data_IF_983344161842
#
_entry.id   IF_983344161842
#
_cell.length_a   1.000
_cell.length_b   1.000
_cell.length_c   1.000
_cell.angle_alpha   90.00
_cell.angle_beta   90.00
_cell.angle_gamma   90.00
#
_symmetry.space_group_name_H-M   'P 1'
#
loop_
_entity.id
_entity.type
_entity.pdbx_description
1 polymer ?
#
# COMPACT_ATOMS: atom_id res chain seq x y z
N UNK A 1 -5.20 -19.71 17.95
CA UNK A 1 -6.23 -19.32 16.72
C UNK A 1 -5.53 -17.56 16.37
N UNK A 2 -4.94 -17.68 15.21
CA UNK A 2 -4.52 -16.08 14.83
C UNK A 2 -5.26 -15.17 14.74
N UNK A 3 -5.56 -14.04 15.35
CA UNK A 3 -6.32 -12.85 14.71
C UNK A 3 -6.51 -12.82 13.46
N UNK A 4 -7.44 -12.18 12.75
CA UNK A 4 -6.88 -11.86 11.63
C UNK A 4 -6.44 -10.58 11.48
N UNK A 5 -5.61 -10.85 10.47
CA UNK A 5 -5.38 -8.89 9.72
C UNK A 5 -6.36 -8.40 9.41
N UNK A 6 -6.12 -6.49 10.24
CA UNK A 6 -7.08 -6.02 9.74
C UNK A 6 -6.09 -4.53 9.12
N UNK A 7 -7.02 -3.86 8.45
CA UNK A 7 -6.18 -2.15 8.21
C UNK A 7 -5.48 -1.59 9.02
N UNK A 8 -6.35 -1.81 10.53
CA UNK A 8 -5.26 -0.83 11.01
C UNK A 8 -4.42 -1.14 11.56
N UNK A 9 -4.41 -2.99 12.04
CA UNK A 9 -3.27 -3.63 12.40
C UNK A 9 -2.34 -3.18 11.45
N UNK A 10 -2.30 -3.41 9.72
CA UNK A 10 -1.65 -3.22 9.17
C UNK A 10 -0.58 -1.98 9.37
N UNK A 11 -1.65 -0.85 9.48
CA UNK A 11 -1.25 0.47 9.48
C UNK A 11 0.12 0.60 10.49
N UNK A 12 -0.32 0.24 11.55
CA UNK A 12 0.45 0.20 12.86
C UNK A 12 1.80 -0.55 12.77
N UNK A 13 1.86 -1.68 11.89
CA UNK A 13 3.16 -2.15 11.39
C UNK A 13 3.99 -1.45 10.79
N UNK A 14 3.57 -0.60 9.31
CA UNK A 14 3.82 -0.08 8.53
C UNK A 14 4.67 0.91 9.27
N UNK A 15 3.97 1.38 10.58
CA UNK A 15 4.48 3.12 10.79
C UNK A 15 5.79 2.20 11.96
N UNK A 16 5.42 1.70 12.74
CA UNK A 16 6.54 0.98 13.50
C UNK A 16 7.75 0.44 12.80
N UNK A 17 7.45 0.06 11.16
CA UNK A 17 8.58 -0.27 10.98
C UNK A 17 9.28 1.18 10.02
N UNK A 18 8.72 1.89 9.59
CA UNK A 18 9.36 3.06 9.22
C UNK A 18 9.67 3.87 10.70
N UNK A 19 9.31 3.66 11.58
CA UNK A 19 10.35 4.44 12.87
C UNK A 19 11.31 3.64 12.96
N UNK A 20 11.77 2.14 12.74
CA UNK A 20 12.72 1.85 13.49
C UNK A 20 13.83 1.65 12.47
N UNK A 21 15.48 2.12 12.79
CA UNK A 21 16.22 2.31 11.79
C UNK A 21 16.75 1.54 11.16
N UNK A 22 16.75 -0.32 12.29
CA UNK A 22 17.23 -0.90 11.48
C UNK A 22 16.14 -2.15 10.46
N UNK A 23 15.13 -1.70 10.77
CA UNK A 23 13.76 -2.21 10.03
C UNK A 23 13.54 -1.69 8.75
N UNK A 24 13.55 -0.18 8.60
CA UNK A 24 12.81 0.51 7.61
C UNK A 24 13.70 0.62 6.08
N UNK A 25 15.09 0.53 6.54
CA UNK A 25 15.67 0.46 4.61
C UNK A 25 15.18 -1.00 4.22
N UNK A 26 15.37 -1.56 5.12
CA UNK A 26 15.02 -2.88 4.24
C UNK A 26 13.54 -3.40 3.84
N UNK A 27 13.20 -3.06 4.96
CA UNK A 27 11.40 -2.95 4.61
C UNK A 27 10.51 -1.87 3.52
N UNK A 28 10.95 -1.00 3.40
CA UNK A 28 10.81 0.02 2.01
C UNK A 28 11.20 -0.26 1.03
N UNK A 29 12.72 -1.43 0.94
CA UNK A 29 12.99 -1.41 -0.12
C UNK A 29 12.59 -2.58 -1.07
N UNK A 30 11.59 -3.64 -0.14
CA UNK A 30 11.05 -4.70 -0.82
C UNK A 30 9.66 -4.11 -1.30
N UNK A 31 9.12 -3.08 -0.87
CA UNK A 31 8.30 -2.57 -1.24
C UNK A 31 8.22 -2.06 -2.86
N UNK A 32 6.92 -2.27 -3.88
CA UNK A 32 7.25 -2.36 -5.00
C UNK A 32 6.60 -0.85 -5.76
N UNK A 33 7.46 0.10 -6.19
CA UNK A 33 7.12 1.31 -6.65
C UNK A 33 6.37 1.47 -7.47
N UNK A 34 4.71 2.03 -7.67
CA UNK A 34 4.12 2.56 -8.35
C UNK A 34 4.67 2.44 -9.47
N UNK A 35 3.76 2.37 -10.72
CA UNK A 35 4.23 2.40 -12.15
C UNK A 35 5.48 2.26 -12.55
N UNK A 36 6.43 1.27 -12.01
CA UNK A 36 8.07 1.41 -11.93
C UNK A 36 8.59 -0.08 -12.01
N UNK A 37 8.09 -1.01 -11.06
CA UNK A 37 8.02 -2.00 -10.54
C UNK A 37 7.52 -3.00 -9.80
N UNK A 38 7.54 -4.08 -9.87
CA UNK A 38 6.88 -4.96 -9.65
C UNK A 38 5.81 -5.72 -9.99
N UNK A 39 4.59 -5.50 -9.21
CA UNK A 39 3.19 -6.49 -9.16
C UNK A 39 2.27 -4.66 -9.53
N UNK A 40 3.40 -3.57 -9.08
CA UNK A 40 2.18 -2.61 -9.20
C UNK A 40 3.29 -2.10 -10.77
N UNK A 41 3.91 -2.51 -11.70
CA UNK A 41 4.60 -2.06 -13.09
C UNK A 41 3.69 -1.22 -14.07
N UNK A 42 2.50 -1.87 -14.13
CA UNK A 42 1.15 -1.94 -14.89
C UNK A 42 0.02 -0.61 -14.30
N UNK A 43 0.39 -0.35 -12.71
CA UNK A 43 -0.45 1.17 -12.11
C UNK A 43 0.19 1.55 -12.01
N UNK A 44 -1.13 2.63 -11.64
CA UNK A 44 -0.48 4.21 -11.01
C UNK A 44 0.76 4.83 -11.89
N UNK A 45 0.00 5.37 -13.11
CA UNK A 45 1.37 5.95 -13.73
C UNK A 45 1.72 6.84 -14.51
N UNK A 46 0.93 7.91 -13.32
CA UNK A 46 1.00 8.83 -13.36
C UNK A 46 1.97 9.63 -12.09
N UNK A 47 2.58 11.00 -12.25
CA UNK A 47 3.99 11.26 -11.80
C UNK A 47 3.22 11.46 -10.27
N UNK A 48 2.28 11.50 -9.88
CA UNK A 48 1.70 11.62 -8.47
C UNK A 48 1.73 10.52 -7.81
N UNK A 49 1.32 9.55 -8.59
CA UNK A 49 1.19 8.39 -7.73
C UNK A 49 2.70 7.25 -7.70
N UNK A 50 3.84 7.97 -8.15
CA UNK A 50 5.08 7.77 -8.17
C UNK A 50 5.27 7.66 -6.82
N UNK A 51 4.89 8.38 -5.68
CA UNK A 51 5.16 8.40 -4.56
C UNK A 51 4.89 7.34 -3.66
N UNK A 52 3.97 6.22 -4.36
CA UNK A 52 3.52 5.17 -3.54
C UNK A 52 4.31 3.57 -3.77
N UNK A 53 4.64 2.86 -2.25
CA UNK A 53 5.58 2.09 -2.70
C UNK A 53 4.40 1.41 -1.78
N UNK A 54 4.16 0.26 -2.22
CA UNK A 54 3.01 -0.93 -1.76
C UNK A 54 3.56 -2.16 -2.14
N UNK A 55 2.61 -2.94 -1.14
CA UNK A 55 2.33 -4.26 -1.42
C UNK A 55 1.23 -4.91 -1.53
N UNK A 56 0.70 -5.36 -2.51
CA UNK A 56 -0.23 -6.41 -3.10
C UNK A 56 -0.42 -7.76 -2.37
N UNK A 57 -1.66 -8.23 -1.88
CA UNK A 57 -1.89 -8.80 -1.19
C UNK A 57 -2.87 -9.94 -1.81
N UNK A 58 -2.97 -11.36 -2.00
CA UNK A 58 -3.89 -11.68 -2.50
C UNK A 58 -4.26 -13.62 -1.66
N UNK A 59 -5.54 -13.32 -0.82
CA UNK A 59 -5.26 -14.56 -0.25
C UNK A 59 -6.94 -14.94 -0.56
N UNK A 60 -7.50 -16.05 -0.36
CA UNK A 60 -8.03 -16.30 -1.29
C UNK A 60 -9.58 -16.56 -1.34
N UNK A 61 -10.25 -15.00 -0.35
CA UNK A 61 -10.97 -14.53 -0.73
C UNK A 61 -10.61 -12.22 -0.32
N UNK A 62 -9.52 -12.11 -0.09
CA UNK A 62 -9.41 -11.49 -0.09
C UNK A 62 -7.99 -10.53 -0.91
N UNK A 63 -8.14 -9.06 -1.01
CA UNK A 63 -7.69 -8.33 -1.94
C UNK A 63 -6.57 -7.71 -0.80
N UNK A 64 -5.92 -7.35 -0.53
CA UNK A 64 -5.02 -5.96 -0.18
C UNK A 64 -4.04 -5.21 -0.77
N UNK A 65 -3.78 -3.78 -0.37
CA UNK A 65 -2.70 -3.28 -0.92
C UNK A 65 -2.41 -2.15 0.13
N UNK A 66 -1.38 -2.30 0.32
CA UNK A 66 -0.81 -1.62 1.93
C UNK A 66 0.87 -1.27 1.88
N UNK A 67 0.58 0.09 2.32
CA UNK A 67 2.10 0.86 2.10
C UNK A 67 2.58 2.53 2.57
N UNK A 68 3.40 3.27 1.77
CA UNK A 68 3.41 4.08 1.82
C UNK A 68 3.31 5.08 1.02
N UNK A 69 2.70 6.45 1.16
CA UNK A 69 2.90 7.49 0.30
C UNK A 69 3.61 8.61 0.48
N UNK A 70 4.85 8.49 0.20
CA UNK A 70 5.69 9.57 0.22
C UNK A 70 5.15 11.08 -0.13
N UNK A 71 5.30 12.09 0.94
CA UNK A 71 5.41 13.55 0.48
C UNK A 71 6.67 14.07 -0.30
N UNK A 72 5.88 14.85 -1.30
CA UNK A 72 6.87 15.92 -1.87
C UNK A 72 7.85 16.99 -1.81
N UNK A 73 7.88 17.23 -0.13
CA UNK A 73 8.70 18.02 0.36
C UNK A 73 9.34 17.48 1.35
N UNK A 74 9.40 15.86 0.83
CA UNK A 74 10.21 15.49 2.05
C UNK A 74 10.10 14.91 3.78
N UNK A 75 8.73 15.11 4.08
CA UNK A 75 8.13 14.99 5.40
C UNK A 75 7.93 13.73 5.14
N UNK A 76 7.79 12.84 6.54
CA UNK A 76 7.58 11.72 6.88
C UNK A 76 6.52 10.60 5.74
N UNK A 77 6.42 9.75 5.33
CA UNK A 77 5.53 9.32 4.45
C UNK A 77 3.90 8.95 5.17
N UNK A 78 3.02 8.99 4.69
CA UNK A 78 1.42 8.21 4.97
C UNK A 78 2.02 6.53 5.19
N UNK A 79 1.22 6.57 6.03
CA UNK A 79 1.28 4.85 5.89
C UNK A 79 -0.59 4.62 5.56
N UNK A 80 -0.83 3.54 4.64
CA UNK A 80 -2.34 2.94 4.08
C UNK A 80 -2.39 1.46 4.31
N UNK A 81 -3.70 1.44 4.26
CA UNK A 81 -3.89 -0.66 4.05
C UNK A 81 -5.33 0.02 3.47
N UNK A 82 -5.44 -1.15 2.74
CA UNK A 82 -6.77 -0.97 1.80
C UNK A 82 -7.32 -2.75 1.94
N UNK A 83 -7.91 -2.90 2.42
CA UNK A 83 -8.28 -5.07 2.63
C UNK A 83 -10.06 -5.06 2.42
N UNK A 84 -9.87 -5.77 1.53
CA UNK A 84 -11.45 -6.06 0.97
C UNK A 84 -11.60 -7.60 1.49
N UNK A 85 -12.60 -8.04 1.76
CA UNK A 85 -13.10 -9.45 1.86
C UNK A 85 -14.29 -9.55 1.27
N UNK A 86 -13.96 -11.07 1.19
CA UNK A 86 -15.62 -11.46 0.43
C UNK A 86 -15.29 -11.20 -1.65
N UNK A 87 -14.58 -10.90 -1.62
CA UNK A 87 -14.61 -10.64 -3.21
C UNK A 87 -14.14 -11.59 -4.40
N UNK A 88 -14.25 -12.97 -3.87
CA UNK A 88 -14.34 -13.91 -4.95
C UNK A 88 -15.43 -13.64 -6.03
N UNK A 89 -14.67 -13.53 -7.26
CA UNK A 89 -15.38 -13.24 -8.92
C UNK A 89 -15.60 -11.79 -9.04
N UNK A 90 -14.68 -10.96 -8.09
CA UNK A 90 -14.74 -9.46 -8.13
C UNK A 90 -13.69 -8.70 -7.94
N UNK A 91 -12.17 -9.76 -7.94
CA UNK A 91 -11.01 -9.42 -7.11
C UNK A 91 -10.31 -8.10 -8.46
N UNK A 92 -11.04 -8.35 -9.59
CA UNK A 92 -10.28 -6.94 -10.21
C UNK A 92 -11.26 -5.49 -9.83
N UNK A 93 -12.65 -6.12 -9.60
CA UNK A 93 -13.03 -4.41 -9.27
C UNK A 93 -12.73 -3.94 -7.76
N UNK A 94 -11.79 -5.00 -6.95
CA UNK A 94 -11.44 -4.78 -5.71
C UNK A 94 -9.86 -4.38 -5.24
N UNK A 95 -9.18 -4.38 -6.75
CA UNK A 95 -8.18 -3.98 -6.61
C UNK A 95 -8.07 -2.43 -7.46
N UNK A 96 -9.13 -2.50 -8.38
CA UNK A 96 -8.93 -1.25 -8.87
C UNK A 96 -9.51 -0.03 -7.46
N UNK A 97 -10.64 -0.81 -7.04
CA UNK A 97 -10.57 0.14 -5.69
C UNK A 97 -10.04 0.53 -4.82
N UNK A 98 -8.85 -0.55 -4.22
CA UNK A 98 -7.92 -0.36 -3.59
C UNK A 98 -6.85 1.03 -4.08
N UNK A 99 -6.77 0.30 -5.41
CA UNK A 99 -6.16 1.88 -6.31
C UNK A 99 -6.51 3.29 -6.11
N UNK A 100 -8.08 3.45 -6.07
CA UNK A 100 -8.61 4.74 -5.96
C UNK A 100 -8.27 5.27 -4.62
N UNK A 101 -8.06 4.22 -3.62
CA UNK A 101 -8.02 4.87 -1.99
C UNK A 101 -6.48 5.37 -2.63
N UNK A 102 -5.29 4.32 -2.85
CA UNK A 102 -4.04 5.13 -2.87
C UNK A 102 -4.12 6.24 -3.60
N UNK A 103 -4.61 6.47 -4.71
CA UNK A 103 -4.40 7.78 -5.58
C UNK A 103 -5.19 9.03 -4.37
N UNK A 104 -6.13 8.52 -4.40
CA UNK A 104 -6.82 9.28 -2.87
C UNK A 104 -5.65 9.87 -2.25
N UNK A 105 -4.75 8.94 -1.39
CA UNK A 105 -4.46 9.73 -0.33
C UNK A 105 -3.07 10.64 -1.05
N UNK A 106 -2.36 10.32 -2.11
CA UNK A 106 -1.63 11.01 -2.59
C UNK A 106 -2.47 12.34 -3.04
N UNK A 107 -3.68 12.59 -3.90
CA UNK A 107 -4.02 13.79 -3.28
C UNK A 107 -4.42 14.76 -2.13
N UNK A 108 -4.77 13.67 -1.07
CA UNK A 108 -4.73 14.31 0.36
C UNK A 108 -3.29 14.68 0.64
N UNK A 109 -1.84 14.33 0.37
CA UNK A 109 -1.07 14.15 1.42
C UNK A 109 0.22 14.49 0.11
N UNK A 110 0.07 16.42 -0.34
CA UNK A 110 0.88 17.07 -1.27
C UNK A 110 2.59 16.31 -0.74
#
# INVERSE_FOLDING_TARGET
MSSPTTAYSTVELLRWAWRDPEVQPEYVAQLAVAGADGTLRKRFRNDRTRRIRAKTGTLDDAIALSGYVGASDGRAPIAFSAIFNHVSGKQDNARRAADRIAEAVTRLYP
#
